data_IF_170474723371
#
_entry.id   IF_170474723371
#
_cell.length_a   1.000
_cell.length_b   1.000
_cell.length_c   1.000
_cell.angle_alpha   90.00
_cell.angle_beta   90.00
_cell.angle_gamma   90.00
#
_symmetry.space_group_name_H-M   'P 1'
#
loop_
_entity.id
_entity.type
_entity.pdbx_description
1 polymer ?
#
# COMPACT_ATOMS: atom_id res chain seq x y z
N UNK A 1 13.67 18.42 -6.05
CA UNK A 1 13.64 17.90 -4.40
C UNK A 1 14.05 16.38 -3.91
N UNK A 2 14.86 16.36 -3.17
CA UNK A 2 15.60 15.06 -2.72
C UNK A 2 14.16 14.62 -1.15
N UNK A 3 14.16 13.23 -1.65
CA UNK A 3 13.07 12.94 -0.92
C UNK A 3 13.74 12.71 0.10
N UNK A 4 13.09 13.22 1.63
CA UNK A 4 13.97 13.13 3.05
C UNK A 4 13.64 11.64 3.84
N UNK A 5 14.93 10.77 4.16
CA UNK A 5 14.31 9.41 4.90
C UNK A 5 13.87 9.94 5.66
N UNK A 6 13.03 9.30 6.28
CA UNK A 6 11.90 9.19 7.35
C UNK A 6 12.55 8.29 9.23
N UNK A 7 13.58 7.52 8.29
CA UNK A 7 14.54 6.82 9.17
C UNK A 7 14.50 7.61 10.79
N UNK A 8 14.68 8.60 11.49
CA UNK A 8 14.91 9.24 12.24
C UNK A 8 13.59 9.47 12.98
N UNK A 9 12.47 9.57 12.39
CA UNK A 9 11.40 9.72 13.06
C UNK A 9 10.72 7.93 13.42
N UNK A 10 10.46 7.35 12.15
CA UNK A 10 10.40 5.84 12.75
C UNK A 10 11.03 5.38 14.12
N UNK A 11 12.46 5.62 14.06
CA UNK A 11 13.34 5.38 15.49
C UNK A 11 12.74 6.08 16.77
N UNK A 12 12.39 7.25 16.64
CA UNK A 12 12.25 7.96 17.92
C UNK A 12 10.53 7.45 17.94
N UNK A 13 9.72 7.19 17.01
CA UNK A 13 8.63 6.24 17.51
C UNK A 13 8.66 4.59 17.45
N UNK A 14 9.63 4.10 17.52
CA UNK A 14 10.15 2.33 18.18
C UNK A 14 10.34 2.82 19.77
N UNK A 15 11.40 3.95 19.74
CA UNK A 15 11.60 4.57 21.09
C UNK A 15 10.49 4.46 22.09
N UNK A 16 9.40 5.03 21.90
CA UNK A 16 8.09 5.34 22.31
C UNK A 16 7.47 3.97 22.85
N UNK A 17 7.11 3.18 21.58
CA UNK A 17 6.64 1.86 21.53
C UNK A 17 5.01 2.04 20.94
N UNK A 18 4.52 0.66 21.01
CA UNK A 18 2.89 0.59 20.80
C UNK A 18 2.89 1.03 19.09
N UNK A 19 4.15 0.50 18.30
CA UNK A 19 4.40 1.13 16.84
C UNK A 19 3.63 -0.23 15.74
N UNK A 20 2.71 -0.24 15.23
CA UNK A 20 2.40 -1.33 14.17
C UNK A 20 2.72 -0.81 12.60
N UNK A 21 3.63 -2.08 12.24
CA UNK A 21 3.84 -2.11 10.53
C UNK A 21 3.32 -2.64 9.72
N UNK A 22 2.35 -1.37 8.78
CA UNK A 22 1.86 -1.94 7.58
C UNK A 22 2.83 -2.16 6.38
N UNK A 23 3.32 -3.73 5.92
CA UNK A 23 3.66 -3.72 5.05
C UNK A 23 3.41 -4.13 3.69
N UNK A 24 3.60 -3.76 2.65
CA UNK A 24 3.49 -3.52 1.50
C UNK A 24 3.97 -4.97 1.13
N UNK A 25 3.06 -5.81 0.04
CA UNK A 25 3.53 -7.06 -0.38
C UNK A 25 4.59 -7.69 -1.09
N UNK A 26 4.76 -6.15 -1.79
CA UNK A 26 6.22 -6.66 -2.67
C UNK A 26 7.73 -7.01 -1.59
N UNK A 27 7.41 -7.14 -0.53
CA UNK A 27 8.42 -7.49 0.31
C UNK A 27 9.17 -8.40 -0.05
N UNK A 28 8.13 -9.87 -0.84
CA UNK A 28 9.10 -10.70 -1.19
C UNK A 28 9.87 -10.53 -2.41
N UNK A 29 9.70 -9.52 -2.82
CA UNK A 29 10.76 -9.62 -4.13
C UNK A 29 12.53 -8.76 -3.62
N UNK A 30 11.47 -7.96 -2.80
CA UNK A 30 13.17 -6.97 -1.80
C UNK A 30 13.44 -7.96 -0.69
N UNK A 31 13.43 -8.73 -0.17
CA UNK A 31 14.19 -9.04 1.05
C UNK A 31 14.02 -10.72 0.72
N UNK A 32 13.91 -11.45 -0.06
CA UNK A 32 14.25 -12.88 -0.60
C UNK A 32 13.31 -13.77 0.16
N UNK A 33 12.18 -12.98 0.90
CA UNK A 33 11.38 -14.09 2.05
C UNK A 33 9.77 -14.36 1.55
N UNK A 34 9.36 -15.72 1.54
CA UNK A 34 8.06 -16.07 0.94
C UNK A 34 7.20 -15.97 2.02
N UNK A 35 7.62 -16.49 3.32
CA UNK A 35 6.46 -16.01 4.49
C UNK A 35 6.54 -14.78 5.14
N UNK A 36 5.81 -14.20 5.58
CA UNK A 36 5.34 -12.85 6.02
C UNK A 36 6.14 -13.54 7.36
N UNK A 37 6.04 -14.01 8.37
CA UNK A 37 6.39 -14.45 9.74
C UNK A 37 8.08 -14.23 9.99
N UNK A 38 8.48 -14.57 8.83
CA UNK A 38 10.05 -13.10 8.91
C UNK A 38 9.88 -12.32 8.92
N UNK A 39 9.26 -11.43 8.00
CA UNK A 39 9.18 -10.46 8.33
C UNK A 39 8.44 -9.34 9.40
N UNK A 40 7.78 -10.65 9.98
CA UNK A 40 6.98 -10.20 11.66
C UNK A 40 8.35 -10.32 12.88
N UNK A 41 9.01 -11.56 12.97
CA UNK A 41 9.86 -11.56 13.36
C UNK A 41 11.26 -10.54 13.13
N UNK A 42 11.45 -10.13 12.41
CA UNK A 42 12.26 -9.35 11.97
C UNK A 42 12.06 -7.85 12.45
N UNK A 43 10.94 -7.09 12.08
CA UNK A 43 10.48 -6.17 12.88
C UNK A 43 10.35 -6.05 13.84
N UNK A 44 9.39 -6.89 14.13
CA UNK A 44 9.85 -7.40 15.81
C UNK A 44 11.33 -6.98 16.41
N UNK A 45 12.17 -7.55 15.98
CA UNK A 45 13.53 -7.75 16.65
C UNK A 45 13.93 -5.73 16.63
N UNK A 46 12.88 -5.18 15.87
CA UNK A 46 13.55 -3.86 15.57
C UNK A 46 12.59 -2.76 16.31
N UNK A 47 11.78 -3.56 17.48
CA UNK A 47 10.60 -2.81 18.40
C UNK A 47 9.66 -2.20 17.76
N UNK A 48 9.05 -2.98 16.41
CA UNK A 48 7.53 -3.19 16.29
C UNK A 48 6.57 -3.71 16.75
N UNK A 49 5.72 -3.39 17.51
CA UNK A 49 4.57 -4.16 18.49
C UNK A 49 3.88 -4.93 17.29
N UNK A 50 3.48 -4.95 16.51
CA UNK A 50 2.79 -5.67 15.61
C UNK A 50 3.01 -5.72 14.29
N UNK A 51 3.31 -6.13 13.54
CA UNK A 51 3.22 -5.87 11.49
C UNK A 51 1.80 -6.94 10.76
N UNK A 52 0.72 -6.20 10.05
CA UNK A 52 0.43 -6.77 8.62
C UNK A 52 0.72 -6.41 7.19
N UNK A 53 0.40 -7.24 6.94
CA UNK A 53 0.29 -6.34 5.22
C UNK A 53 -0.89 -6.24 4.74
N UNK A 54 0.13 -5.04 4.21
CA UNK A 54 -0.74 -4.07 3.61
C UNK A 54 -2.27 -4.47 2.78
N UNK A 55 -1.59 -6.13 2.25
CA UNK A 55 -2.62 -6.61 1.23
C UNK A 55 -4.05 -6.84 1.98
N UNK A 56 -4.77 -6.11 3.50
CA UNK A 56 -5.93 -6.08 3.84
C UNK A 56 -6.51 -5.20 3.54
N UNK A 57 -5.73 -3.80 3.63
CA UNK A 57 -6.06 -2.48 3.25
C UNK A 57 -6.14 -2.75 1.66
N UNK A 58 -5.66 -2.93 0.82
CA UNK A 58 -5.75 -4.04 -0.57
C UNK A 58 -7.26 -4.77 -0.70
N UNK A 59 -7.35 -5.30 0.40
CA UNK A 59 -8.42 -6.40 -0.20
C UNK A 59 -9.94 -5.41 0.64
N UNK A 60 -10.39 -4.50 1.04
CA UNK A 60 -10.94 -3.23 1.79
C UNK A 60 -10.98 -2.72 0.46
N UNK A 61 -10.12 -2.09 0.19
CA UNK A 61 -9.83 -0.75 -1.15
C UNK A 61 -11.05 -1.73 -2.43
N UNK A 62 -10.49 -3.21 -3.02
CA UNK A 62 -11.39 -3.62 -3.88
C UNK A 62 -12.60 -4.25 -3.36
N UNK A 63 -12.57 -4.33 -2.21
CA UNK A 63 -14.53 -4.18 -2.02
C UNK A 63 -15.55 -3.23 -2.12
N UNK A 64 -14.58 -1.59 -2.14
CA UNK A 64 -14.98 -0.76 -1.84
C UNK A 64 -15.37 0.03 -3.74
N UNK A 65 -14.00 -0.70 -4.62
CA UNK A 65 -14.47 -0.44 -6.16
C UNK A 65 -15.51 -1.00 -6.64
N UNK A 66 -15.39 -2.83 -5.88
CA UNK A 66 -17.00 -3.23 -6.68
C UNK A 66 -17.87 -2.57 -5.96
N UNK A 67 -18.13 -2.10 -4.72
CA UNK A 67 -19.40 -1.71 -4.50
C UNK A 67 -19.88 -0.67 -5.22
N UNK A 68 -18.78 0.37 -5.35
CA UNK A 68 -19.55 1.74 -6.47
C UNK A 68 -19.19 1.52 -7.97
N UNK A 69 -18.71 0.37 -8.67
CA UNK A 69 -18.89 -0.16 -9.69
C UNK A 69 -20.53 -0.60 -9.75
N UNK A 70 -20.45 -1.34 -8.94
CA UNK A 70 -22.06 -1.71 -8.90
C UNK A 70 -23.26 -1.28 -9.04
N UNK A 71 -23.39 0.57 -8.56
CA UNK A 71 -24.17 1.39 -8.67
C UNK A 71 -24.67 1.76 -9.97
N UNK A 72 -23.31 1.77 -10.73
CA UNK A 72 -23.70 1.82 -12.57
C UNK A 72 -23.83 3.65 -12.52
N UNK A 73 -23.37 4.04 -11.35
CA UNK A 73 -23.11 5.72 -11.85
C UNK A 73 -21.59 6.55 -12.54
N UNK A 74 -20.57 5.46 -12.88
CA UNK A 74 -19.26 5.60 -13.42
C UNK A 74 -19.46 5.19 -14.93
N UNK A 75 -19.83 6.33 -15.90
CA UNK A 75 -19.30 5.68 -17.27
C UNK A 75 -17.47 5.42 -17.44
N UNK A 76 -16.75 5.94 -16.94
CA UNK A 76 -15.65 5.62 -16.51
C UNK A 76 -14.96 5.92 -15.03
N UNK A 77 -14.11 4.62 -15.05
CA UNK A 77 -13.52 4.29 -13.49
C UNK A 77 -12.11 4.50 -12.84
N UNK A 78 -11.37 5.43 -12.27
CA UNK A 78 -10.09 5.27 -12.66
C UNK A 78 -9.78 4.82 -10.80
N UNK A 79 -9.13 4.14 -11.00
CA UNK A 79 -8.64 3.75 -9.41
C UNK A 79 -7.63 4.26 -8.75
N UNK A 80 -7.94 5.03 -7.16
CA UNK A 80 -7.44 5.35 -6.47
C UNK A 80 -6.11 5.18 -5.61
N UNK A 81 -6.12 3.74 -6.48
CA UNK A 81 -4.43 3.47 -5.02
C UNK A 81 -3.32 3.96 -5.40
N UNK A 82 -2.86 4.01 -6.39
CA UNK A 82 -1.84 5.05 -6.82
C UNK A 82 -1.50 6.49 -6.48
N UNK A 83 -1.33 7.36 -5.66
CA UNK A 83 -1.02 8.88 -5.15
C UNK A 83 -0.20 9.62 -6.48
N UNK A 84 0.53 8.78 -7.01
CA UNK A 84 1.08 9.59 -8.17
C UNK A 84 0.60 10.06 -8.80
N UNK A 85 -0.46 8.28 -9.85
CA UNK A 85 -1.47 8.93 -10.43
C UNK A 85 -2.30 9.68 -10.21
N UNK A 86 -3.09 9.42 -8.71
CA UNK A 86 -3.91 10.74 -8.48
C UNK A 86 -3.88 12.00 -8.57
N UNK A 87 -2.36 12.43 -8.46
CA UNK A 87 -1.93 13.96 -8.40
C UNK A 87 -1.73 14.21 -9.90
N UNK A 88 -0.72 13.01 -10.73
CA UNK A 88 -0.77 13.64 -12.00
C UNK A 88 -2.33 13.96 -12.43
N UNK A 89 -3.40 13.27 -12.35
CA UNK A 89 -4.65 13.63 -12.88
C UNK A 89 -4.78 15.10 -12.15
N UNK A 90 -5.09 15.68 -10.57
CA UNK A 90 -5.13 16.47 -10.24
C UNK A 90 -4.11 17.95 -10.99
N UNK A 91 -3.09 17.72 -11.00
CA UNK A 91 -2.41 18.77 -11.82
C UNK A 91 -2.49 18.81 -13.74
N UNK A 92 -2.85 17.86 -13.84
CA UNK A 92 -3.30 18.08 -15.23
C UNK A 92 -3.83 17.38 -16.42
N UNK A 93 -4.87 17.09 -15.57
CA UNK A 93 -6.19 16.50 -16.02
C UNK A 93 -7.64 16.48 -15.38
N UNK A 94 -7.72 17.45 -15.13
CA UNK A 94 -8.70 18.17 -13.80
C UNK A 94 -9.73 17.25 -14.68
N UNK A 95 -10.86 17.54 -15.48
CA UNK A 95 -11.97 16.94 -16.52
C UNK A 95 -12.02 14.98 -16.16
N UNK A 96 -10.71 14.89 -15.88
CA UNK A 96 -10.44 13.12 -15.08
C UNK A 96 -10.92 13.02 -13.93
N UNK A 97 -10.89 13.72 -12.87
CA UNK A 97 -11.22 13.86 -11.72
C UNK A 97 -12.48 13.42 -10.95
N UNK A 98 -13.46 13.77 -11.83
CA UNK A 98 -14.94 12.87 -11.70
C UNK A 98 -15.10 11.39 -11.99
N UNK A 99 -14.24 11.22 -12.64
CA UNK A 99 -14.31 9.25 -12.68
C UNK A 99 -13.02 8.87 -11.41
N UNK A 100 -12.11 9.59 -10.97
CA UNK A 100 -11.29 9.05 -9.77
C UNK A 100 -11.80 8.56 -8.66
N UNK A 101 -11.89 7.39 -8.52
CA UNK A 101 -12.45 6.57 -7.26
C UNK A 101 -12.70 7.14 -6.00
N UNK A 102 -13.61 7.92 -5.08
CA UNK A 102 -13.18 8.45 -3.89
C UNK A 102 -13.05 7.40 -2.56
N UNK A 103 -12.16 6.77 -2.98
CA UNK A 103 -11.56 5.40 -2.16
C UNK A 103 -10.60 5.64 -1.94
N UNK A 104 -10.08 5.17 -0.20
CA UNK A 104 -8.83 5.56 0.29
C UNK A 104 -7.31 4.30 -0.40
N UNK A 105 -6.48 4.64 -0.19
CA UNK A 105 -5.50 3.60 -1.02
C UNK A 105 -5.27 2.78 -0.03
N UNK A 106 -4.61 1.44 -0.24
CA UNK A 106 -4.51 0.21 0.46
C UNK A 106 -3.99 0.97 1.99
N UNK A 107 -2.82 1.91 1.72
CA UNK A 107 -2.35 2.36 2.67
C UNK A 107 -3.22 2.93 3.95
N UNK A 108 -3.98 4.37 3.52
CA UNK A 108 -4.56 4.71 4.18
C UNK A 108 -5.91 3.72 4.40
N UNK A 109 -6.37 2.75 3.93
CA UNK A 109 -7.71 1.83 4.23
C UNK A 109 -6.89 1.10 5.62
N UNK A 110 -5.59 0.37 5.74
CA UNK A 110 -5.24 -0.34 6.06
C UNK A 110 -5.10 0.49 7.82
N UNK A 111 -4.17 1.90 7.78
CA UNK A 111 -3.82 2.38 8.58
C UNK A 111 -5.01 2.81 9.67
N UNK A 112 -6.28 3.48 9.15
CA UNK A 112 -7.58 3.92 9.41
C UNK A 112 -7.95 2.12 10.24
N UNK A 113 -7.76 1.17 9.43
CA UNK A 113 -7.99 0.04 10.76
C UNK A 113 -7.41 -0.07 11.83
N UNK A 114 -6.34 -0.33 11.53
CA UNK A 114 -5.27 -0.36 12.70
C UNK A 114 -5.59 0.51 14.21
N UNK A 115 -5.71 1.81 13.37
CA UNK A 115 -6.11 2.48 14.82
C UNK A 115 -7.40 2.71 15.20
N UNK A 116 -8.58 2.20 14.52
CA UNK A 116 -9.83 1.81 14.98
C UNK A 116 -9.51 0.54 15.89
N UNK A 117 -8.67 -0.69 15.52
CA UNK A 117 -8.74 -1.79 16.30
C UNK A 117 -7.34 -1.45 17.86
N UNK A 118 -6.31 -0.86 17.37
CA UNK A 118 -5.43 -0.45 18.27
C UNK A 118 -5.81 0.92 18.46
N UNK A 119 -6.65 1.67 19.61
CA UNK A 119 -6.61 2.72 19.81
C UNK A 119 -5.40 3.21 20.66
N UNK A 120 -4.87 4.93 19.49
CA UNK A 120 -3.40 5.19 20.53
C UNK A 120 -2.05 4.64 19.57
N UNK A 121 -2.81 3.58 18.79
CA UNK A 121 -1.07 2.70 17.85
C UNK A 121 -0.95 4.14 16.79
N UNK A 122 0.47 4.01 16.85
CA UNK A 122 1.57 4.80 15.62
C UNK A 122 1.25 3.74 14.53
N UNK A 123 1.19 4.14 13.54
CA UNK A 123 1.17 3.41 12.15
C UNK A 123 2.56 3.68 11.41
N UNK A 124 3.31 2.15 10.98
CA UNK A 124 4.65 3.22 9.99
C UNK A 124 4.48 2.18 8.38
N UNK A 125 3.77 2.70 7.71
CA UNK A 125 3.41 1.91 6.39
C UNK A 125 5.38 1.72 5.67
N UNK A 126 5.37 0.36 5.10
CA UNK A 126 6.25 0.02 4.79
C UNK A 126 6.46 -0.98 3.52
N UNK A 127 7.08 0.23 1.99
CA UNK A 127 6.86 -0.54 1.37
C UNK A 127 8.09 0.88 -0.11
N UNK A 128 8.21 -0.40 -1.50
CA UNK A 128 8.86 0.35 -2.46
C UNK A 128 8.35 1.75 -2.94
N UNK A 129 7.24 2.57 -2.40
CA UNK A 129 6.91 3.62 -2.63
C UNK A 129 7.05 4.78 -2.55
N UNK A 130 8.02 5.63 -2.88
CA UNK A 130 8.06 7.11 -2.72
C UNK A 130 6.80 8.00 -2.46
N UNK A 131 6.29 8.46 -3.25
CA UNK A 131 4.94 8.86 -3.06
C UNK A 131 4.25 8.75 -1.92
N UNK A 132 4.45 7.52 -1.21
CA UNK A 132 3.44 7.23 -0.01
C UNK A 132 4.17 7.88 1.25
N UNK A 133 5.39 8.71 0.76
CA UNK A 133 5.90 9.29 2.11
C UNK A 133 4.87 10.92 2.16
N UNK A 134 5.24 11.29 1.01
CA UNK A 134 3.81 12.83 1.11
C UNK A 134 2.55 12.13 1.31
N UNK A 135 1.68 11.08 0.51
CA UNK A 135 0.27 10.48 0.65
C UNK A 135 -0.06 10.84 2.21
N UNK A 136 1.02 10.08 3.50
CA UNK A 136 0.65 9.38 4.59
C UNK A 136 1.24 11.17 5.58
N UNK A 137 1.68 12.40 5.07
CA UNK A 137 1.18 13.71 5.73
C UNK A 137 0.21 14.03 5.13
N UNK A 138 -0.03 14.01 4.05
CA UNK A 138 -1.06 14.77 4.14
C UNK A 138 -2.60 14.64 4.37
N UNK A 139 -2.65 13.02 4.85
CA UNK A 139 -3.50 12.06 5.50
C UNK A 139 -3.50 12.62 6.95
N UNK A 140 -2.24 12.20 7.56
CA UNK A 140 -2.24 12.71 9.07
C UNK A 140 -2.50 10.88 9.62
N UNK A 141 -2.92 10.14 9.04
CA UNK A 141 -3.43 8.84 8.91
C UNK A 141 -1.94 7.88 9.75
N UNK A 142 -1.11 8.22 9.19
CA UNK A 142 0.56 7.37 9.21
C UNK A 142 1.20 8.35 9.62
N UNK A 143 2.10 7.66 10.43
CA UNK A 143 2.92 8.69 11.47
C UNK A 143 3.90 8.31 11.01
N UNK A 144 4.69 7.49 10.17
CA UNK A 144 5.61 7.20 9.57
C UNK A 144 5.83 6.44 8.04
N UNK A 145 6.98 6.81 7.40
CA UNK A 145 6.97 5.84 5.73
C UNK A 145 8.07 5.38 5.54
N UNK A 146 8.57 4.06 5.70
CA UNK A 146 10.05 3.63 5.38
C UNK A 146 9.74 2.86 4.20
N UNK A 147 10.55 3.19 3.23
CA UNK A 147 11.05 2.67 2.04
C UNK A 147 11.78 1.31 2.43
N UNK A 148 11.60 0.37 1.81
CA UNK A 148 12.49 -0.71 1.51
C UNK A 148 14.06 -1.05 1.78
N UNK A 149 14.71 0.12 1.00
CA UNK A 149 15.80 0.91 0.51
C UNK A 149 16.18 0.95 2.34
N UNK A 150 15.11 1.93 2.81
CA UNK A 150 15.51 2.46 4.65
C UNK A 150 15.44 0.97 5.53
N UNK A 151 14.61 0.52 5.09
CA UNK A 151 14.10 -0.74 5.88
C UNK A 151 15.41 -1.71 6.13
N UNK A 152 16.02 -2.16 5.02
CA UNK A 152 17.29 -2.87 4.90
C UNK A 152 18.73 -2.43 5.74
N UNK A 153 18.46 -0.70 5.62
CA UNK A 153 19.71 -0.35 6.25
C UNK A 153 19.25 -0.17 7.73
N UNK A 154 18.15 -0.24 8.53
CA UNK A 154 17.81 -0.21 9.46
C UNK A 154 18.42 -2.08 9.81
N UNK A 155 18.07 -3.25 9.36
CA UNK A 155 18.25 -4.62 9.49
C UNK A 155 19.80 -4.57 9.07
N UNK A 156 20.40 -3.92 8.44
CA UNK A 156 22.43 -3.99 8.43
C UNK A 156 22.44 -3.31 9.93
N UNK A 157 21.99 -2.50 10.14
CA UNK A 157 22.51 -1.82 11.18
C UNK A 157 22.45 -2.24 12.59
N UNK A 158 21.55 -2.97 12.63
CA UNK A 158 21.17 -4.35 13.74
C UNK A 158 21.35 -5.45 13.76
N UNK A 159 22.22 -5.80 12.46
CA UNK A 159 22.35 -7.35 12.28
C UNK A 159 21.33 -8.79 12.20
N UNK A 160 20.25 -7.82 11.86
CA UNK A 160 19.36 -8.52 11.30
C UNK A 160 19.06 -9.31 9.52
N UNK A 161 18.76 -10.40 9.51
CA UNK A 161 18.64 -10.98 8.40
C UNK A 161 17.20 -11.48 8.31
N UNK A 162 16.00 -10.89 7.21
CA UNK A 162 14.83 -11.36 7.51
C UNK A 162 15.00 -13.32 6.58
N UNK A 163 15.68 -13.33 5.88
CA UNK A 163 16.17 -14.50 5.25
C UNK A 163 16.73 -15.68 6.09
N UNK A 164 17.37 -15.50 7.21
CA UNK A 164 17.68 -16.03 8.14
C UNK A 164 17.02 -16.47 9.12
N UNK A 165 15.71 -15.71 9.47
CA UNK A 165 15.02 -15.73 10.48
C UNK A 165 14.51 -17.48 10.71
N UNK A 166 14.23 -18.66 11.58
CA UNK A 166 14.00 -19.16 11.90
C UNK A 166 12.62 -19.29 12.18
N UNK A 167 11.65 -19.23 11.05
CA UNK A 167 10.50 -19.24 11.19
C UNK A 167 9.37 -20.59 11.11
N UNK A 168 8.77 -20.95 12.41
CA UNK A 168 8.07 -22.10 12.71
C UNK A 168 6.99 -21.68 11.39
N UNK A 169 6.63 -22.44 10.25
CA UNK A 169 5.94 -21.98 9.32
C UNK A 169 4.51 -21.87 10.20
N UNK A 170 3.54 -20.80 10.45
CA UNK A 170 1.97 -20.53 10.88
C UNK A 170 1.63 -20.15 9.28
N UNK A 171 0.64 -21.55 9.45
CA UNK A 171 -0.54 -21.14 8.05
C UNK A 171 -0.98 -20.56 7.97
N UNK A 172 -0.74 -18.80 7.49
CA UNK A 172 -1.33 -17.33 6.87
C UNK A 172 -2.91 -18.32 6.59
N UNK A 173 -4.00 -18.02 6.88
CA UNK A 173 -5.90 -18.38 6.73
C UNK A 173 -6.13 -17.24 5.50
N UNK A 174 -6.30 -17.97 4.51
CA UNK A 174 -6.83 -18.11 3.54
C UNK A 174 -6.64 -16.85 2.33
N UNK A 175 -7.84 -15.46 2.23
CA UNK A 175 -8.53 -14.77 1.34
C UNK A 175 -7.07 -13.50 1.60
N UNK A 176 -6.45 -13.89 1.57
CA UNK A 176 -5.33 -12.87 1.40
C UNK A 176 -4.91 -12.70 -0.24
N UNK A 177 -5.04 -13.77 -0.28
CA UNK A 177 -4.03 -14.25 -1.63
C UNK A 177 -4.53 -13.22 -3.18
N UNK A 178 -5.61 -12.78 -3.16
CA UNK A 178 -5.38 -12.02 -3.99
C UNK A 178 -5.47 -10.67 -4.08
N UNK A 179 -5.16 -9.37 -2.90
CA UNK A 179 -4.93 -8.72 -2.51
C UNK A 179 -3.33 -8.32 -2.45
N UNK A 180 -2.70 -9.24 -2.36
CA UNK A 180 -1.35 -9.40 -2.74
C UNK A 180 -0.90 -9.44 -4.01
N UNK A 181 -1.68 -9.47 -5.25
CA UNK A 181 -1.25 -9.06 -6.92
C UNK A 181 -1.30 -7.64 -6.72
N UNK A 182 -2.08 -6.56 -5.88
CA UNK A 182 -1.82 -5.05 -6.20
C UNK A 182 -0.65 -4.38 -6.44
N UNK A 183 0.50 -4.99 -6.55
CA UNK A 183 1.88 -4.53 -6.66
C UNK A 183 2.44 -4.57 -7.92
N UNK A 184 1.92 -6.18 -9.02
CA UNK A 184 2.05 -6.56 -9.98
C UNK A 184 0.89 -5.93 -11.37
N UNK A 185 1.62 -5.65 -12.48
CA UNK A 185 0.24 -5.52 -13.37
C UNK A 185 -0.44 -6.03 -13.48
N UNK A 186 -1.90 -5.25 -13.86
CA UNK A 186 -3.42 -5.89 -13.68
C UNK A 186 -3.80 -6.27 -12.07
N UNK A 187 -2.66 -6.12 -11.29
CA UNK A 187 -2.84 -6.50 -9.90
C UNK A 187 -4.29 -6.11 -9.09
N UNK A 188 -4.94 -4.91 -9.12
CA UNK A 188 -5.75 -4.54 -8.52
C UNK A 188 -7.26 -5.21 -9.72
N UNK A 189 -7.05 -5.64 -10.94
CA UNK A 189 -8.34 -5.87 -11.79
C UNK A 189 -8.25 -7.80 -11.05
N UNK A 190 -6.81 -8.64 -11.09
CA UNK A 190 -6.72 -9.49 -10.33
C UNK A 190 -7.73 -9.79 -8.84
N UNK A 191 -7.84 -8.71 -7.51
CA UNK A 191 -7.68 -8.67 -6.50
C UNK A 191 -9.38 -8.62 -6.54
N UNK A 192 -10.31 -8.29 -7.52
CA UNK A 192 -11.64 -8.16 -7.62
C UNK A 192 -12.40 -9.29 -7.58
N UNK A 193 -13.04 -9.84 -7.21
CA UNK A 193 -14.10 -10.86 -7.10
C UNK A 193 -14.59 -11.84 -8.29
N UNK A 194 -14.80 -10.61 -9.26
CA UNK A 194 -15.25 -10.61 -10.46
C UNK A 194 -15.11 -9.77 -11.63
N UNK A 195 -15.47 -9.85 -12.73
CA UNK A 195 -15.62 -8.86 -13.78
C UNK A 195 -17.19 -8.52 -14.00
N UNK A 196 -17.51 -7.57 -13.69
CA UNK A 196 -18.50 -6.87 -14.20
C UNK A 196 -19.28 -6.20 -15.53
N UNK A 197 -20.63 -6.66 -16.52
CA UNK A 197 -20.94 -6.55 -17.05
C UNK A 197 -20.62 -5.10 -17.34
N UNK A 198 -20.41 -4.58 -18.73
CA UNK A 198 -20.96 -3.35 -19.10
C UNK A 198 -19.36 -2.80 -18.90
N UNK A 199 -18.35 -2.94 -18.64
CA UNK A 199 -17.44 -2.44 -17.73
C UNK A 199 -15.81 -3.41 -18.59
N UNK A 200 -15.16 -2.24 -19.53
CA UNK A 200 -13.75 -3.22 -20.59
C UNK A 200 -13.02 -2.74 -19.05
N UNK A 201 -11.86 -3.48 -18.99
CA UNK A 201 -10.66 -2.83 -17.43
C UNK A 201 -9.37 -3.10 -17.75
N UNK A 202 -8.85 -1.98 -18.43
CA UNK A 202 -8.11 -1.41 -18.52
C UNK A 202 -6.80 -1.26 -17.06
N UNK A 203 -5.89 -1.77 -18.18
CA UNK A 203 -3.97 -1.48 -16.22
C UNK A 203 -3.47 -0.79 -17.88
N UNK A 204 -2.73 0.25 -16.81
CA UNK A 204 -1.78 0.58 -18.06
C UNK A 204 -0.63 0.93 -17.07
N UNK A 205 0.51 0.53 -17.53
CA UNK A 205 2.10 0.63 -17.01
C UNK A 205 2.39 1.86 -17.57
N UNK A 206 3.42 2.77 -16.68
CA UNK A 206 4.32 3.53 -17.35
C UNK A 206 3.41 4.80 -16.85
N UNK A 207 4.49 6.14 -16.88
CA UNK A 207 4.03 7.80 -17.23
C UNK A 207 3.42 8.06 -18.15
N UNK A 208 4.12 7.68 -19.47
CA UNK A 208 3.81 7.93 -20.28
C UNK A 208 2.24 7.85 -21.34
N UNK A 209 2.03 6.10 -20.93
CA UNK A 209 0.34 5.38 -21.62
C UNK A 209 -0.10 6.13 -20.39
N UNK A 210 -0.26 6.16 -19.23
CA UNK A 210 -1.13 6.65 -18.24
C UNK A 210 -1.49 8.27 -18.88
N UNK A 211 -0.28 9.28 -19.11
CA UNK A 211 -0.76 10.52 -20.25
C UNK A 211 -1.62 10.24 -20.86
N UNK A 212 -1.68 9.05 -21.90
CA UNK A 212 -2.23 9.20 -23.31
C UNK A 212 -3.63 8.97 -22.92
N UNK A 213 -3.78 7.77 -22.25
CA UNK A 213 -5.11 7.38 -21.76
C UNK A 213 -5.81 8.55 -21.02
N UNK A 214 -5.38 9.06 -20.24
CA UNK A 214 -5.77 10.18 -19.05
C UNK A 214 -6.04 11.63 -19.91
N UNK A 215 -5.41 11.98 -21.59
CA UNK A 215 -5.83 12.73 -22.24
C UNK A 215 -6.85 12.72 -22.95
N UNK A 216 -7.02 11.16 -23.56
CA UNK A 216 -8.06 10.79 -24.04
C UNK A 216 -9.47 11.32 -23.32
N UNK A 217 -9.55 10.51 -22.03
CA UNK A 217 -10.50 10.83 -20.65
C UNK A 217 -10.99 12.24 -20.79
N UNK A 218 -10.03 13.05 -21.08
CA UNK A 218 -9.81 14.51 -20.29
C UNK A 218 -10.47 15.18 -21.71
N UNK A 219 -10.71 14.75 -23.23
CA UNK A 219 -10.91 15.47 -23.84
C UNK A 219 -12.25 14.97 -24.29
#
# INVERSE_FOLDING_TARGET
>A
KRVHSERENVEALLKEGNVYASVAPSFVSSFGVMDFTNMQISLGKLGFSECEETAIGAQMVSAEYEKLLKTGEFDNFITSACPAVNRLIQMYYPKALKYLAPVDSPMLAHAKKLKAEHPGCKVVFIGPCIAKKREARESGLVDGVLTFEELQQMFEERGISPAEVAAVRVAVPGPLNRARYYPISRGIIKSLSGFLEGYEYIAVDGVERCMEVLADIDN
#
